data_IF_032111778112
#
_entry.id   IF_032111778112
#
_cell.length_a   1.000
_cell.length_b   1.000
_cell.length_c   1.000
_cell.angle_alpha   90.00
_cell.angle_beta   90.00
_cell.angle_gamma   90.00
#
_symmetry.space_group_name_H-M   'P 1'
#
loop_
_entity.id
_entity.type
_entity.pdbx_description
1 polymer ?
#
# COMPACT_ATOMS: atom_id res chain seq x y z
N UNK A 1 48.80 -7.76 13.99
CA UNK A 1 47.42 -7.37 14.65
C UNK A 1 46.62 -5.98 14.12
N UNK A 2 47.30 -5.04 14.06
CA UNK A 2 46.65 -4.11 12.85
C UNK A 2 46.09 -4.13 11.86
N UNK A 3 46.29 -5.03 11.02
CA UNK A 3 45.25 -5.50 10.27
C UNK A 3 44.14 -6.47 10.38
N UNK A 4 44.51 -6.68 11.47
CA UNK A 4 43.17 -7.98 11.85
C UNK A 4 42.29 -7.23 12.43
N UNK A 5 42.34 -6.01 13.07
CA UNK A 5 41.35 -5.13 13.42
C UNK A 5 40.49 -4.39 12.38
N UNK A 6 41.36 -4.18 12.00
CA UNK A 6 41.18 -3.33 9.96
C UNK A 6 39.97 -4.23 9.49
N UNK A 7 40.27 -5.56 9.46
CA UNK A 7 39.26 -5.92 9.02
C UNK A 7 38.18 -6.83 9.70
N UNK A 8 38.05 -6.50 11.11
CA UNK A 8 37.10 -6.65 11.93
C UNK A 8 36.10 -5.90 11.81
N UNK A 9 36.61 -4.38 11.49
CA UNK A 9 35.82 -3.31 11.58
C UNK A 9 35.39 -3.25 9.98
N UNK A 10 35.46 -3.83 8.94
CA UNK A 10 34.90 -3.84 7.86
C UNK A 10 33.66 -4.99 7.53
N UNK A 11 33.68 -5.89 8.46
CA UNK A 11 32.62 -6.80 8.80
C UNK A 11 31.21 -6.40 9.40
N UNK A 12 31.52 -5.68 10.18
CA UNK A 12 30.58 -4.99 11.01
C UNK A 12 29.24 -4.50 10.08
N UNK A 13 29.78 -3.54 8.74
CA UNK A 13 29.04 -3.25 8.26
C UNK A 13 27.82 -3.59 6.74
N UNK A 14 28.59 -4.77 7.11
CA UNK A 14 27.97 -6.18 6.55
C UNK A 14 26.43 -6.60 6.39
N UNK A 15 25.70 -6.32 7.73
CA UNK A 15 24.89 -6.77 8.48
C UNK A 15 23.23 -6.37 7.68
N UNK A 16 23.06 -7.72 7.22
CA UNK A 16 21.79 -7.47 5.83
C UNK A 16 20.47 -6.73 6.42
N UNK A 17 20.01 -5.77 5.42
CA UNK A 17 18.79 -5.19 5.63
C UNK A 17 17.63 -5.28 5.17
N UNK A 18 17.14 -6.71 4.91
CA UNK A 18 15.83 -7.63 4.21
C UNK A 18 14.68 -7.13 5.02
N UNK A 19 14.46 -7.26 6.06
CA UNK A 19 13.57 -6.32 6.51
C UNK A 19 12.91 -5.67 6.34
N UNK A 20 13.92 -4.82 6.27
CA UNK A 20 13.05 -3.08 6.15
C UNK A 20 12.57 -3.44 4.56
N UNK A 21 13.02 -3.73 3.61
CA UNK A 21 12.77 -4.08 1.55
C UNK A 21 11.52 -4.64 1.66
N UNK A 22 11.25 -5.74 2.89
CA UNK A 22 10.17 -6.79 2.48
C UNK A 22 8.76 -5.90 2.73
N UNK A 23 9.09 -5.29 4.18
CA UNK A 23 8.36 -4.78 4.77
C UNK A 23 7.31 -3.37 3.56
N UNK A 24 8.65 -2.79 2.90
CA UNK A 24 8.08 -1.59 2.59
C UNK A 24 7.70 -1.90 1.07
N UNK A 25 7.75 -3.49 0.52
CA UNK A 25 7.27 -3.65 -0.60
C UNK A 25 5.64 -4.40 -0.36
N UNK A 26 5.67 -4.72 0.69
CA UNK A 26 4.66 -5.61 1.31
C UNK A 26 3.47 -3.74 1.68
N UNK A 27 3.80 -2.44 1.95
CA UNK A 27 3.33 -1.74 2.24
C UNK A 27 2.82 -1.16 0.76
N UNK A 28 3.53 -0.93 -0.34
CA UNK A 28 3.41 -1.29 -1.64
C UNK A 28 2.34 -1.86 -2.66
N UNK A 29 1.94 -3.16 -2.37
CA UNK A 29 1.27 -4.04 -2.78
C UNK A 29 -0.04 -3.78 -1.84
N UNK A 30 0.26 -3.33 -0.90
CA UNK A 30 -1.45 -2.80 0.21
C UNK A 30 -2.17 -1.84 -0.69
N UNK A 31 -1.28 -1.12 -1.02
CA UNK A 31 -1.80 0.18 -1.82
C UNK A 31 -2.17 0.10 -3.00
N UNK A 32 -1.66 -0.89 -3.63
CA UNK A 32 -1.80 -1.31 -5.07
C UNK A 32 -3.17 -1.81 -5.09
N UNK A 33 -3.52 -2.89 -3.98
CA UNK A 33 -4.74 -3.55 -3.32
C UNK A 33 -5.93 -2.52 -3.42
N UNK A 34 -5.69 -1.60 -2.48
CA UNK A 34 -6.47 -0.39 -2.30
C UNK A 34 -6.84 0.26 -3.49
N UNK A 35 -5.55 0.66 -4.08
CA UNK A 35 -6.51 1.70 -5.20
C UNK A 35 -6.94 0.77 -6.90
N UNK A 36 -6.63 -0.41 -6.60
CA UNK A 36 -7.34 -1.32 -7.60
C UNK A 36 -9.18 -1.25 -7.17
N UNK A 37 -9.19 -1.08 -5.62
CA UNK A 37 -10.59 -1.67 -5.13
C UNK A 37 -10.96 -0.25 -5.65
N UNK A 38 -10.47 1.22 -5.55
CA UNK A 38 -11.14 2.34 -5.82
C UNK A 38 -11.80 2.18 -7.29
N UNK A 39 -10.55 1.74 -8.14
CA UNK A 39 -10.21 1.54 -9.41
C UNK A 39 -12.01 0.91 -9.81
N UNK A 40 -12.23 -0.75 -9.19
CA UNK A 40 -13.61 -1.06 -9.35
C UNK A 40 -14.84 -0.61 -8.85
N UNK A 41 -14.80 0.44 -7.67
CA UNK A 41 -15.76 1.34 -7.17
C UNK A 41 -16.23 2.25 -8.01
N UNK A 42 -15.40 2.78 -8.35
CA UNK A 42 -15.82 4.19 -9.68
C UNK A 42 -15.82 3.29 -10.83
N UNK A 43 -15.41 2.23 -11.36
CA UNK A 43 -16.39 1.77 -12.85
C UNK A 43 -17.47 0.99 -12.57
N UNK A 44 -17.69 0.86 -11.12
CA UNK A 44 -18.99 0.27 -10.59
C UNK A 44 -19.87 1.06 -9.97
N UNK A 45 -20.10 2.89 -9.82
CA UNK A 45 -20.56 3.65 -9.78
C UNK A 45 -20.74 3.52 -8.11
N UNK A 46 -19.81 2.80 -7.22
CA UNK A 46 -20.08 2.87 -6.11
C UNK A 46 -19.46 3.74 -5.06
N UNK A 47 -19.79 4.88 -4.90
CA UNK A 47 -19.24 6.22 -4.64
C UNK A 47 -18.83 6.19 -3.42
N UNK A 48 -19.45 5.11 -2.35
CA UNK A 48 -18.90 5.58 -1.10
C UNK A 48 -17.90 4.68 -0.88
N UNK A 49 -17.94 3.30 -1.44
CA UNK A 49 -16.48 2.74 -1.31
C UNK A 49 -15.11 3.46 -2.03
N UNK A 50 -15.92 3.96 -3.09
CA UNK A 50 -14.73 4.83 -3.93
C UNK A 50 -14.09 5.68 -3.15
N UNK A 51 -15.18 6.85 -1.95
CA UNK A 51 -14.47 7.70 -1.16
C UNK A 51 -13.90 7.12 0.04
N UNK A 52 -14.56 5.74 0.61
CA UNK A 52 -13.64 4.95 1.69
C UNK A 52 -12.47 4.54 0.82
N UNK A 53 -12.05 4.39 0.07
CA UNK A 53 -10.72 3.85 -0.22
C UNK A 53 -9.71 5.39 -0.01
N UNK A 54 -9.95 6.20 -0.93
CA UNK A 54 -9.47 7.53 -0.82
C UNK A 54 -8.90 7.98 0.71
N UNK A 55 -10.16 7.46 1.55
CA UNK A 55 -9.54 8.01 3.00
C UNK A 55 -8.58 7.49 3.59
N UNK A 56 -8.99 5.77 3.54
CA UNK A 56 -7.58 5.06 3.76
C UNK A 56 -6.52 5.34 3.12
N UNK A 57 -6.56 5.83 2.02
CA UNK A 57 -5.21 6.11 1.08
C UNK A 57 -4.41 7.32 1.85
N UNK A 58 -5.07 8.36 2.28
CA UNK A 58 -4.98 9.24 2.94
C UNK A 58 -4.63 8.74 4.66
N UNK A 59 -4.91 8.02 5.31
CA UNK A 59 -4.79 8.11 6.38
C UNK A 59 -3.80 7.32 6.77
N UNK A 60 -3.78 6.25 5.69
CA UNK A 60 -2.52 5.33 6.21
C UNK A 60 -0.99 5.41 5.40
N UNK A 61 -1.42 5.77 4.52
CA UNK A 61 -0.06 5.73 3.11
C UNK A 61 0.74 6.97 3.22
N UNK A 62 2.23 6.44 3.36
CA UNK A 62 3.15 7.85 3.24
C UNK A 62 2.89 8.84 2.14
N UNK A 63 2.79 9.70 2.21
CA UNK A 63 2.88 11.14 0.72
C UNK A 63 3.91 11.39 0.34
N UNK A 64 4.21 10.10 -0.08
CA UNK A 64 5.49 10.22 -1.17
C UNK A 64 5.11 9.70 -2.73
N UNK A 65 5.83 10.19 -3.54
CA UNK A 65 5.48 10.05 -5.00
C UNK A 65 5.38 8.32 -5.95
N UNK A 66 6.21 7.87 -4.92
CA UNK A 66 6.31 6.05 -4.96
C UNK A 66 4.47 5.64 -4.43
N UNK A 67 4.29 5.83 -3.27
CA UNK A 67 2.70 5.43 -2.79
C UNK A 67 1.56 5.92 -3.92
N UNK A 68 1.80 7.30 -3.72
CA UNK A 68 1.18 8.04 -4.79
C UNK A 68 0.47 7.59 -5.97
N UNK A 69 2.01 6.97 -6.98
CA UNK A 69 2.37 6.53 -7.99
C UNK A 69 1.40 4.90 -8.47
N UNK A 70 1.58 4.49 -7.13
CA UNK A 70 1.56 2.93 -7.20
C UNK A 70 -0.58 2.71 -6.65
N UNK A 71 -1.22 3.77 -5.91
CA UNK A 71 -2.29 3.65 -5.99
C UNK A 71 -3.10 4.15 -7.23
N UNK A 72 -2.61 5.17 -7.58
CA UNK A 72 -3.25 5.91 -9.24
C UNK A 72 -3.21 4.71 -10.29
N UNK A 73 -1.98 4.14 -10.35
CA UNK A 73 -1.52 3.35 -11.43
C UNK A 73 -2.87 2.27 -11.80
N UNK A 74 -2.84 1.66 -9.65
CA UNK A 74 -3.64 0.10 -9.69
C UNK A 74 -5.40 0.42 -9.64
N UNK A 75 -5.26 2.15 -9.51
CA UNK A 75 -7.16 2.74 -9.70
C UNK A 75 -7.37 2.67 -10.98
N UNK A 76 -6.34 3.45 -12.43
CA UNK A 76 -7.03 3.27 -13.28
C UNK A 76 -6.49 1.94 -14.31
N UNK A 77 -5.66 1.17 -13.73
CA UNK A 77 -5.93 -0.58 -14.16
C UNK A 77 -7.25 -0.97 -14.07
N UNK A 78 -7.88 -1.17 -12.82
CA UNK A 78 -8.87 -1.79 -12.57
C UNK A 78 -10.28 -1.35 -12.69
N UNK A 79 -10.31 0.53 -12.45
CA UNK A 79 -11.54 0.56 -13.80
C UNK A 79 -11.35 0.25 -15.32
N UNK A 80 -10.68 0.57 -15.89
CA UNK A 80 -10.26 -0.20 -17.11
C UNK A 80 -10.58 -1.38 -17.57
N UNK A 81 -10.05 -2.37 -16.41
CA UNK A 81 -10.32 -3.08 -16.48
C UNK A 81 -11.72 -3.72 -16.00
N UNK A 82 -11.96 -3.35 -15.12
CA UNK A 82 -14.04 -3.63 -14.94
C UNK A 82 -14.76 -2.92 -16.14
N UNK A 83 -14.33 -2.32 -16.43
CA UNK A 83 -14.95 -1.45 -17.98
C UNK A 83 -15.21 -2.11 -18.93
N UNK A 84 -14.16 -3.15 -19.31
CA UNK A 84 -13.70 -4.16 -19.98
C UNK A 84 -14.12 -5.17 -20.58
N UNK A 85 -14.33 -5.76 -19.22
CA UNK A 85 -15.07 -6.99 -18.89
C UNK A 85 -16.18 -7.30 -18.84
N UNK A 86 -17.41 -6.55 -18.76
CA UNK A 86 -18.42 -6.41 -18.84
C UNK A 86 -18.69 -7.32 -17.70
N UNK A 87 -17.99 -7.42 -16.73
CA UNK A 87 -17.92 -8.51 -15.61
C UNK A 87 -19.58 -7.86 -14.60
N UNK A 88 -19.70 -8.38 -13.59
CA UNK A 88 -20.84 -8.21 -12.52
C UNK A 88 -19.92 -7.00 -11.68
N UNK A 89 -20.32 -5.83 -11.20
CA UNK A 89 -20.19 -5.54 -10.32
C UNK A 89 -20.19 -5.78 -9.09
N UNK A 90 -19.22 -6.21 -7.85
CA UNK A 90 -19.32 -6.10 -6.81
C UNK A 90 -20.51 -5.46 -5.96
N UNK A 91 -20.92 -5.81 -5.28
CA UNK A 91 -22.11 -5.32 -4.19
C UNK A 91 -21.13 -4.69 -3.23
N UNK A 92 -22.14 -3.41 -2.16
CA UNK A 92 -21.50 -2.51 -1.66
C UNK A 92 -20.79 -3.01 -0.33
N UNK A 93 -21.63 -4.14 0.19
CA UNK A 93 -21.03 -4.89 1.17
C UNK A 93 -19.73 -5.79 0.98
N UNK A 94 -20.06 -6.24 0.14
CA UNK A 94 -18.59 -6.73 -0.46
C UNK A 94 -17.30 -6.20 -1.06
N UNK A 95 -17.39 -5.09 -1.61
CA UNK A 95 -16.17 -3.70 -1.31
C UNK A 95 -16.05 -3.51 0.22
N UNK A 96 -16.89 -2.92 0.60
CA UNK A 96 -16.46 -2.69 2.13
C UNK A 96 -15.76 -3.53 3.08
N UNK A 97 -16.21 -4.99 2.42
CA UNK A 97 -15.34 -5.52 3.13
C UNK A 97 -13.47 -6.12 2.78
N UNK A 98 -13.81 -6.02 1.38
CA UNK A 98 -12.23 -6.09 1.00
C UNK A 98 -11.88 -4.91 1.02
N UNK A 99 -12.34 -3.95 1.26
CA UNK A 99 -11.38 -2.48 2.10
C UNK A 99 -11.04 -2.09 3.33
N UNK A 100 -12.16 -3.28 4.28
CA UNK A 100 -11.44 -3.34 5.64
C UNK A 100 -10.02 -4.26 5.83
N UNK A 101 -10.38 -5.23 4.89
CA UNK A 101 -9.27 -6.44 4.48
C UNK A 101 -7.77 -5.37 4.65
N UNK A 102 -7.70 -4.43 3.16
CA UNK A 102 -7.15 -3.99 3.10
C UNK A 102 -6.59 -2.93 4.10
N UNK A 103 -7.26 -2.58 4.63
CA UNK A 103 -7.03 -1.33 5.61
C UNK A 103 -6.22 -1.74 6.68
N UNK A 104 -6.79 -3.31 7.60
CA UNK A 104 -5.84 -3.69 8.46
C UNK A 104 -4.48 -4.42 7.82
N UNK A 105 -4.55 -4.60 6.53
CA UNK A 105 -2.98 -4.80 5.78
C UNK A 105 -2.20 -3.68 6.43
N UNK A 106 -2.59 -2.44 5.56
CA UNK A 106 -2.10 -1.41 5.48
C UNK A 106 -1.45 -0.57 7.19
N UNK A 107 -2.30 -0.54 7.87
CA UNK A 107 -1.93 -0.71 9.46
C UNK A 107 -0.95 -1.61 10.05
N UNK A 108 -0.59 -2.81 9.32
CA UNK A 108 0.93 -3.62 9.82
C UNK A 108 1.81 -3.19 9.22
N UNK A 109 1.56 -2.78 7.81
CA UNK A 109 2.72 -2.17 6.45
C UNK A 109 3.27 -1.11 7.17
N UNK A 110 1.95 -0.33 7.16
CA UNK A 110 2.62 1.14 7.68
C UNK A 110 2.21 1.79 8.61
N UNK A 111 2.81 1.30 10.16
CA UNK A 111 2.26 1.49 11.35
C UNK A 111 2.46 3.12 11.54
N UNK A 112 1.04 4.06 11.83
CA UNK A 112 1.15 5.12 11.75
C UNK A 112 2.21 5.32 13.03
N UNK A 113 3.52 6.33 12.86
CA UNK A 113 3.80 6.60 13.81
C UNK A 113 3.39 7.67 14.69
N UNK A 114 3.53 7.73 15.84
CA UNK A 114 2.86 8.43 16.49
C UNK A 114 3.65 10.40 16.05
N UNK A 115 2.57 10.78 16.03
CA UNK A 115 3.18 12.40 16.01
C UNK A 115 4.06 12.57 17.20
N UNK A 116 5.81 13.46 16.49
CA UNK A 116 6.46 13.55 17.28
C UNK A 116 6.02 14.35 17.95
N UNK A 117 6.33 14.29 19.18
CA UNK A 117 5.37 15.62 20.15
C UNK A 117 6.27 16.96 19.81
N UNK A 118 5.39 17.44 19.56
CA UNK A 118 6.03 19.01 19.04
C UNK A 118 6.84 19.98 20.48
#
# INVERSE_FOLDING_TARGET
MKHLTRLIILLILAAPLPALADDLEAAVSAVKQLGALNGQALACSEKAAAARAKVLMLAHSPKTARFGAAYEEATQEAFLAQTKASGTCPDAKGLDGKLNDVAQRLQKALPIAPAAAK
#
